data_IF_845182120414
#
_entry.id   IF_845182120414
#
_cell.length_a   1.000
_cell.length_b   1.000
_cell.length_c   1.000
_cell.angle_alpha   90.00
_cell.angle_beta   90.00
_cell.angle_gamma   90.00
#
_symmetry.space_group_name_H-M   'P 1'
#
loop_
_entity.id
_entity.type
_entity.pdbx_description
1 polymer ?
#
# COMPACT_ATOMS: atom_id res chain seq x y z
N UNK A 1 -5.54 14.55 -14.85
CA UNK A 1 -6.64 14.82 -13.80
C UNK A 1 -6.04 16.27 -13.51
N UNK A 2 -7.36 16.61 -12.66
CA UNK A 2 -6.89 18.23 -11.67
C UNK A 2 -6.41 17.37 -10.66
N UNK A 3 -5.76 18.40 -9.97
CA UNK A 3 -5.41 18.60 -8.62
C UNK A 3 -6.67 17.81 -7.75
N UNK A 4 -7.94 18.22 -7.58
CA UNK A 4 -9.00 18.19 -6.81
C UNK A 4 -9.03 16.64 -7.07
N UNK A 5 -9.05 16.53 -7.94
CA UNK A 5 -9.38 14.68 -8.64
C UNK A 5 -8.05 13.98 -7.88
N UNK A 6 -6.76 14.67 -7.89
CA UNK A 6 -5.89 13.63 -7.27
C UNK A 6 -5.99 13.64 -5.35
N UNK A 7 -6.46 15.19 -4.73
CA UNK A 7 -6.39 15.16 -3.54
C UNK A 7 -7.17 13.81 -3.09
N UNK A 8 -8.27 13.52 -3.77
CA UNK A 8 -9.60 12.32 -3.35
C UNK A 8 -8.70 11.42 -3.91
N UNK A 9 -8.01 11.25 -4.25
CA UNK A 9 -7.30 9.60 -4.20
C UNK A 9 -5.91 9.45 -4.06
N UNK A 10 -5.05 10.37 -3.29
CA UNK A 10 -3.87 10.56 -2.58
C UNK A 10 -3.80 9.43 -1.77
N UNK A 11 -4.73 9.10 -0.82
CA UNK A 11 -4.73 7.97 0.30
C UNK A 11 -4.65 6.46 -0.72
N UNK A 12 -5.76 6.46 -1.58
CA UNK A 12 -6.09 5.04 -2.49
C UNK A 12 -4.10 4.75 -3.17
N UNK A 13 -4.12 6.23 -3.49
CA UNK A 13 -2.30 5.68 -4.24
C UNK A 13 -1.19 5.53 -3.00
N UNK A 14 -1.24 6.03 -2.64
CA UNK A 14 -0.33 5.46 -1.09
C UNK A 14 -0.54 4.27 -0.78
N UNK A 15 -1.83 3.56 -0.60
CA UNK A 15 -2.59 2.15 0.09
C UNK A 15 -1.90 1.39 -1.19
N UNK A 16 -1.81 1.74 -2.55
CA UNK A 16 -1.75 0.92 -3.60
C UNK A 16 -3.10 0.05 -4.18
N UNK A 17 -4.16 0.84 -3.69
CA UNK A 17 -5.56 0.78 -4.23
C UNK A 17 -6.15 1.27 -5.15
N UNK A 18 -5.16 2.18 -5.98
CA UNK A 18 -5.49 2.37 -7.30
C UNK A 18 -5.77 1.08 -8.52
N UNK A 19 -6.64 1.07 -9.82
CA UNK A 19 -6.61 0.33 -10.63
C UNK A 19 -5.32 0.92 -11.34
N UNK A 20 -4.99 0.12 -12.77
CA UNK A 20 -4.05 0.18 -13.72
C UNK A 20 -4.24 1.67 -14.25
N UNK A 21 -5.08 2.65 -14.75
CA UNK A 21 -5.50 3.53 -15.67
C UNK A 21 -5.01 4.26 -14.64
N UNK A 22 -6.00 4.10 -13.22
CA UNK A 22 -5.79 5.04 -11.98
C UNK A 22 -4.31 5.46 -11.25
N UNK A 23 -3.86 4.11 -11.49
CA UNK A 23 -2.21 4.49 -11.65
C UNK A 23 -1.59 5.43 -12.79
N UNK A 24 -2.33 5.27 -14.08
CA UNK A 24 -0.65 6.00 -15.28
C UNK A 24 -1.44 7.33 -15.21
N UNK A 25 -2.88 7.75 -14.61
CA UNK A 25 -3.10 8.43 -14.52
C UNK A 25 -2.91 9.52 -13.28
N UNK A 26 -2.64 9.37 -12.58
CA UNK A 26 -1.90 9.88 -11.14
C UNK A 26 -0.55 10.21 -11.24
N UNK A 27 0.55 8.98 -12.05
CA UNK A 27 1.97 9.53 -12.58
C UNK A 27 2.39 10.60 -13.65
N UNK A 28 0.96 10.48 -14.58
CA UNK A 28 1.46 11.91 -15.73
C UNK A 28 0.74 13.00 -14.71
N UNK A 29 0.15 12.82 -14.03
CA UNK A 29 -0.33 14.25 -13.43
C UNK A 29 1.14 14.71 -11.88
N UNK A 30 1.55 13.63 -11.18
CA UNK A 30 2.02 14.12 -10.43
C UNK A 30 3.48 14.35 -10.92
N UNK A 31 3.85 13.74 -11.75
CA UNK A 31 5.40 13.98 -11.99
C UNK A 31 5.45 15.42 -12.96
N UNK A 32 4.19 16.31 -13.44
CA UNK A 32 4.12 17.39 -13.72
C UNK A 32 3.52 18.60 -12.43
N UNK A 33 3.12 17.97 -11.47
CA UNK A 33 2.43 18.89 -10.53
C UNK A 33 3.03 19.13 -9.21
N UNK A 34 4.04 20.17 -9.12
CA UNK A 34 5.03 20.26 -7.53
C UNK A 34 4.18 20.04 -6.44
N UNK A 35 2.63 20.53 -6.17
CA UNK A 35 1.81 20.75 -5.49
C UNK A 35 1.57 19.14 -5.17
N UNK A 36 1.05 18.52 -6.11
CA UNK A 36 0.81 17.09 -5.81
C UNK A 36 1.43 16.19 -5.26
N UNK A 37 2.95 16.48 -6.11
CA UNK A 37 4.12 15.71 -5.76
C UNK A 37 4.42 15.67 -4.13
N UNK A 38 4.48 17.37 -3.74
CA UNK A 38 4.40 17.54 -2.23
C UNK A 38 3.49 16.69 -1.02
N UNK A 39 2.41 16.59 -1.88
CA UNK A 39 1.23 15.96 -1.16
C UNK A 39 1.73 14.29 -1.15
N UNK A 40 1.61 13.50 -2.35
CA UNK A 40 2.46 12.43 -2.04
C UNK A 40 3.11 11.99 -1.47
N UNK A 41 4.33 13.34 -1.05
CA UNK A 41 5.24 12.51 -0.19
C UNK A 41 4.99 12.94 1.17
N UNK A 42 4.00 13.96 1.13
CA UNK A 42 3.09 13.86 2.97
C UNK A 42 2.46 12.60 3.59
N UNK A 43 1.33 11.91 2.41
CA UNK A 43 1.00 11.39 2.60
C UNK A 43 1.96 10.15 3.24
N UNK A 44 2.76 9.42 2.45
CA UNK A 44 3.64 8.92 2.15
C UNK A 44 5.04 8.97 3.78
N UNK A 45 5.18 10.02 4.19
CA UNK A 45 5.54 10.38 5.32
C UNK A 45 4.61 9.92 6.71
N UNK A 46 3.57 10.32 6.45
CA UNK A 46 2.50 10.15 7.67
C UNK A 46 2.04 8.78 7.76
N UNK A 47 1.95 7.64 6.51
CA UNK A 47 1.90 6.49 6.24
C UNK A 47 3.23 5.72 7.31
N UNK A 48 4.47 5.94 6.91
CA UNK A 48 5.01 5.58 7.66
C UNK A 48 5.76 6.13 9.04
N UNK A 49 5.35 7.03 9.59
CA UNK A 49 5.58 7.41 11.03
C UNK A 49 4.07 6.83 11.89
N UNK A 50 3.08 6.42 10.94
CA UNK A 50 2.05 5.48 11.47
C UNK A 50 2.31 3.95 11.59
N UNK A 51 3.15 3.47 10.51
CA UNK A 51 3.88 1.80 11.11
C UNK A 51 4.95 1.77 11.85
N UNK A 52 5.55 3.14 11.94
CA UNK A 52 7.01 3.44 12.89
C UNK A 52 6.68 3.56 14.44
N UNK A 53 4.93 4.25 14.87
CA UNK A 53 4.79 4.52 16.57
C UNK A 53 3.43 4.45 16.60
N UNK A 54 2.43 3.25 15.93
CA UNK A 54 1.15 3.16 16.04
C UNK A 54 1.81 1.70 17.38
N UNK A 55 0.79 1.37 18.37
CA UNK A 55 1.06 0.64 19.05
C UNK A 55 0.95 -0.53 18.25
N UNK A 56 1.69 -1.45 18.36
CA UNK A 56 2.05 -2.93 18.01
C UNK A 56 0.94 -3.86 18.90
N UNK A 57 -0.36 -4.37 18.34
CA UNK A 57 -0.84 -5.82 18.76
C UNK A 57 -0.17 -6.87 18.61
N UNK A 58 0.04 -7.85 19.25
CA UNK A 58 1.12 -8.89 18.90
C UNK A 58 0.17 -9.84 18.31
N UNK A 59 0.42 -10.30 17.34
CA UNK A 59 -0.37 -11.16 16.86
C UNK A 59 -0.38 -12.59 17.86
N UNK A 60 -1.46 -12.92 17.68
CA UNK A 60 -2.03 -14.54 18.60
C UNK A 60 -1.11 -15.59 18.72
N UNK A 61 -0.72 -16.09 19.15
CA UNK A 61 0.25 -17.21 19.00
C UNK A 61 -0.63 -18.29 18.09
N UNK A 62 0.54 -19.05 17.72
CA UNK A 62 -0.08 -20.34 16.49
C UNK A 62 -0.92 -19.51 15.13
N UNK A 63 -1.11 -18.34 15.00
CA UNK A 63 -1.98 -17.88 13.89
C UNK A 63 -0.65 -18.08 12.43
N UNK A 64 0.35 -17.47 12.91
CA UNK A 64 1.19 -17.57 12.14
C UNK A 64 1.47 -18.92 11.26
N UNK A 65 1.46 -19.53 11.89
CA UNK A 65 1.88 -20.96 11.66
C UNK A 65 0.52 -21.14 10.79
N UNK A 66 -0.76 -21.03 11.40
CA UNK A 66 -1.98 -21.75 10.93
C UNK A 66 -2.00 -21.20 9.27
N UNK A 67 -1.47 -20.19 9.36
CA UNK A 67 -1.47 -19.18 8.37
C UNK A 67 -0.62 -19.89 7.10
N UNK A 68 0.48 -20.18 7.00
CA UNK A 68 1.53 -20.98 6.52
C UNK A 68 1.25 -21.99 6.48
N UNK A 69 0.37 -23.14 6.93
CA UNK A 69 -0.33 -24.58 7.08
C UNK A 69 -1.10 -24.32 6.19
N UNK A 70 -2.44 -23.69 5.90
CA UNK A 70 -3.50 -23.17 4.83
C UNK A 70 -2.36 -22.76 3.66
N UNK A 71 -1.50 -21.78 3.44
CA UNK A 71 -1.15 -21.82 2.41
C UNK A 71 -0.38 -22.83 1.74
N UNK A 72 0.38 -23.72 2.65
CA UNK A 72 0.91 -24.92 2.05
C UNK A 72 -0.08 -26.03 1.65
N UNK A 73 -0.95 -26.01 1.98
CA UNK A 73 -2.27 -27.00 1.30
C UNK A 73 -2.84 -26.24 0.45
N UNK A 74 -3.16 -25.09 0.02
CA UNK A 74 -3.51 -24.50 -1.50
C UNK A 74 -2.22 -24.66 -2.23
N UNK A 75 -1.10 -25.13 -2.10
CA UNK A 75 0.25 -25.66 -3.07
C UNK A 75 -0.85 -25.82 -4.24
N UNK A 76 -0.83 -24.94 -5.91
CA UNK A 76 0.62 -24.82 -6.19
C UNK A 76 0.53 -23.94 -7.48
N UNK A 77 -0.26 -22.87 -7.29
CA UNK A 77 -1.25 -22.31 -8.69
C UNK A 77 -1.29 -20.65 -8.21
N UNK A 78 -1.13 -20.03 -7.23
CA UNK A 78 -1.25 -18.52 -7.18
C UNK A 78 0.01 -17.86 -6.87
N UNK A 79 0.56 -17.19 -7.58
CA UNK A 79 1.69 -16.12 -7.40
C UNK A 79 0.84 -14.93 -6.30
N UNK A 80 1.44 -15.32 -5.16
CA UNK A 80 1.44 -14.07 -4.21
C UNK A 80 2.19 -12.97 -4.52
N UNK A 81 1.72 -12.07 -5.19
CA UNK A 81 2.55 -10.52 -5.10
C UNK A 81 3.21 -10.50 -3.55
N UNK A 82 4.28 -11.24 -4.28
CA UNK A 82 6.09 -11.09 -3.10
C UNK A 82 5.78 -9.61 -2.64
N UNK A 83 4.99 -8.45 -2.57
CA UNK A 83 4.79 -7.49 -2.14
C UNK A 83 4.33 -7.07 -1.06
N UNK A 84 3.40 -8.25 -0.37
CA UNK A 84 2.09 -8.38 0.47
C UNK A 84 3.72 -8.67 1.75
N UNK A 85 4.17 -9.77 1.40
CA UNK A 85 5.19 -10.22 2.64
C UNK A 85 6.58 -9.54 3.12
N UNK A 86 6.74 -8.46 2.65
CA UNK A 86 7.82 -7.82 2.36
C UNK A 86 7.30 -6.56 3.20
N UNK A 87 5.92 -5.94 3.45
CA UNK A 87 5.50 -4.94 4.47
C UNK A 87 5.35 -5.63 6.12
N UNK A 88 5.62 -6.60 6.04
CA UNK A 88 5.57 -7.06 7.56
C UNK A 88 6.80 -7.45 8.18
N UNK A 89 7.73 -7.23 7.58
CA UNK A 89 9.46 -7.54 8.01
C UNK A 89 9.56 -5.67 8.23
#
# INVERSE_FOLDING_TARGET
>A
MQCVDYLAMAAADIDGRLTVDEERDVESHVSSCAHCAAVRQQQRTIKQLVRERAAHVPTPAGVRARVLQALAREGAGSKIRRRWLSRFD
#
